data_IF_869534523670
#
_entry.id   IF_869534523670
#
_cell.length_a   1.000
_cell.length_b   1.000
_cell.length_c   1.000
_cell.angle_alpha   90.00
_cell.angle_beta   90.00
_cell.angle_gamma   90.00
#
_symmetry.space_group_name_H-M   'P 1'
#
loop_
_entity.id
_entity.type
_entity.pdbx_description
1 polymer ?
#
# COMPACT_ATOMS: atom_id res chain seq x y z
N UNK A 1 -3.60 2.66 5.12
CA UNK A 1 -2.14 2.43 6.31
C UNK A 1 -2.56 1.47 7.35
N UNK A 2 -2.38 0.89 8.09
CA UNK A 2 -2.53 0.36 9.44
C UNK A 2 -1.13 0.95 10.59
N UNK A 3 -1.93 0.70 11.71
CA UNK A 3 -0.73 1.21 13.06
C UNK A 3 -1.92 0.64 14.14
N UNK A 4 -0.41 0.52 15.20
CA UNK A 4 -1.15 -0.03 16.82
C UNK A 4 -0.08 0.78 17.37
N UNK A 5 0.17 0.43 18.82
CA UNK A 5 1.32 0.86 19.52
C UNK A 5 2.43 0.95 19.04
N UNK A 6 3.11 -0.30 18.26
CA UNK A 6 4.63 -0.45 18.28
C UNK A 6 4.93 -0.80 16.60
N UNK A 7 3.63 -0.89 15.93
CA UNK A 7 3.55 -0.60 14.67
C UNK A 7 3.03 -0.03 13.73
N UNK A 8 3.58 0.37 12.48
CA UNK A 8 2.97 1.64 11.58
C UNK A 8 3.11 0.50 10.16
N UNK A 9 2.19 0.40 9.76
CA UNK A 9 2.39 -0.45 7.45
C UNK A 9 1.73 0.93 6.52
N UNK A 10 2.69 1.00 5.96
CA UNK A 10 2.92 1.96 5.03
C UNK A 10 2.28 1.14 3.45
N UNK A 11 0.69 1.32 3.69
CA UNK A 11 -0.14 0.65 2.22
C UNK A 11 0.49 0.71 0.82
N UNK A 12 1.51 0.41 0.72
CA UNK A 12 1.74 1.18 -1.04
C UNK A 12 1.22 0.23 -1.78
N UNK A 13 0.45 0.99 -3.25
CA UNK A 13 -0.21 0.40 -3.74
C UNK A 13 0.52 -1.38 -4.59
N UNK A 14 -0.32 -1.78 -5.29
CA UNK A 14 0.12 -3.29 -5.50
C UNK A 14 1.08 -4.37 -4.86
N UNK A 15 1.29 -3.52 -4.01
CA UNK A 15 2.51 -4.57 -3.09
C UNK A 15 1.81 -5.67 -2.46
N UNK A 16 0.55 -6.38 -2.57
CA UNK A 16 0.10 -6.68 -0.98
C UNK A 16 -0.58 -6.49 -0.21
N UNK A 17 -1.08 -5.29 -0.06
CA UNK A 17 -1.30 -4.47 0.88
C UNK A 17 -2.68 -4.76 1.59
N UNK A 18 -3.79 -5.62 1.07
CA UNK A 18 -4.55 -5.98 1.53
C UNK A 18 -4.36 -7.02 2.27
N UNK A 19 -3.34 -8.47 1.79
CA UNK A 19 -2.69 -9.39 2.14
C UNK A 19 -1.83 -9.16 3.43
N UNK A 20 -1.31 -7.97 3.29
CA UNK A 20 -0.21 -7.41 4.61
C UNK A 20 -1.17 -7.06 5.42
N UNK A 21 -2.39 -5.94 5.22
CA UNK A 21 -3.60 -5.75 6.28
C UNK A 21 -3.80 -6.65 6.96
N UNK A 22 -4.56 -7.58 6.54
CA UNK A 22 -5.49 -8.79 6.87
C UNK A 22 -4.49 -9.96 7.78
N UNK A 23 -3.21 -9.84 7.48
CA UNK A 23 -2.27 -10.60 8.46
C UNK A 23 -1.91 -10.07 9.51
N UNK A 24 -1.59 -8.29 9.34
CA UNK A 24 -1.40 -7.81 10.71
C UNK A 24 -3.07 -7.57 12.07
N UNK A 25 -3.86 -7.58 11.20
CA UNK A 25 -5.70 -7.24 11.86
C UNK A 25 -5.76 -8.61 12.70
N UNK A 26 -5.12 -10.28 11.97
CA UNK A 26 -5.12 -11.64 12.79
C UNK A 26 -3.78 -11.94 13.41
N UNK A 27 -2.72 -10.79 13.92
CA UNK A 27 -1.70 -11.21 14.74
C UNK A 27 -1.46 -10.16 15.58
N UNK A 28 -1.62 -8.95 15.56
CA UNK A 28 -2.34 -7.90 16.45
C UNK A 28 -2.78 -7.58 17.23
N UNK A 29 -3.91 -8.04 16.89
CA UNK A 29 -5.40 -8.09 17.75
C UNK A 29 -5.92 -6.36 18.33
N UNK A 30 -4.90 -5.49 18.02
CA UNK A 30 -5.60 -4.45 18.20
C UNK A 30 -4.88 -3.19 16.95
N UNK A 31 -5.12 -2.01 16.94
CA UNK A 31 -4.73 -1.16 16.29
C UNK A 31 -5.82 -0.13 15.94
N UNK A 32 -5.47 0.45 14.51
CA UNK A 32 -6.15 1.43 13.53
C UNK A 32 -6.31 0.95 12.02
N UNK A 33 -6.56 0.90 11.61
CA UNK A 33 -6.92 0.34 9.87
C UNK A 33 -6.99 1.97 9.41
N UNK A 34 -6.72 2.44 8.27
CA UNK A 34 -7.20 3.60 7.51
C UNK A 34 -7.58 2.95 6.01
N UNK A 35 -8.88 2.72 5.51
CA UNK A 35 -9.19 2.30 4.38
C UNK A 35 -10.34 3.86 3.37
N UNK A 36 -10.37 3.15 2.68
CA UNK A 36 -11.41 3.73 1.45
C UNK A 36 -12.55 3.62 1.48
N UNK A 37 -12.75 2.18 1.70
CA UNK A 37 -14.60 1.90 2.12
C UNK A 37 -14.86 1.50 3.24
N UNK A 38 -15.94 1.31 3.88
CA UNK A 38 -16.53 1.09 5.50
C UNK A 38 -17.69 -0.07 4.21
N UNK A 39 -17.37 -1.53 4.95
CA UNK A 39 -18.37 -2.39 4.43
C UNK A 39 -19.53 -2.24 5.45
N UNK A 40 -20.24 -2.80 5.36
CA UNK A 40 -21.68 -2.71 5.19
C UNK A 40 -21.97 -3.11 6.87
N UNK A 41 -21.23 -3.61 7.24
CA UNK A 41 -21.53 -3.82 9.10
C UNK A 41 -20.60 -3.19 10.17
N UNK A 42 -20.27 -2.15 10.14
CA UNK A 42 -19.27 -1.74 10.87
C UNK A 42 -19.71 -0.15 11.98
N UNK A 43 -20.27 -0.34 13.14
CA UNK A 43 -20.31 0.94 14.19
C UNK A 43 -19.46 1.61 13.87
N UNK A 44 -19.87 3.21 13.94
CA UNK A 44 -18.97 4.58 13.67
C UNK A 44 -18.36 5.04 14.66
N UNK A 45 -17.40 4.44 15.01
CA UNK A 45 -16.68 5.54 16.20
C UNK A 45 -15.96 6.89 15.44
N UNK A 46 -17.32 8.26 15.90
CA UNK A 46 -16.65 9.51 15.52
C UNK A 46 -15.42 10.08 16.47
N UNK A 47 -14.92 10.35 15.43
CA UNK A 47 -13.55 11.17 15.73
C UNK A 47 -13.93 12.68 15.96
N UNK A 48 -13.25 13.37 17.18
CA UNK A 48 -14.30 15.07 17.04
C UNK A 48 -13.93 15.63 15.52
N UNK A 49 -14.64 16.32 15.07
CA UNK A 49 -15.27 16.93 14.42
C UNK A 49 -13.77 17.84 13.29
N UNK A 50 -13.35 18.51 14.41
CA UNK A 50 -11.58 19.31 13.85
C UNK A 50 -10.90 18.00 13.00
N UNK A 51 -10.90 16.84 13.66
CA UNK A 51 -9.84 15.84 13.78
C UNK A 51 -10.05 15.06 12.39
N UNK A 52 -11.39 15.16 12.05
CA UNK A 52 -12.11 14.52 10.85
C UNK A 52 -11.95 15.68 9.44
N UNK A 53 -12.19 17.01 10.06
CA UNK A 53 -11.53 17.93 9.11
C UNK A 53 -10.55 17.76 8.53
N UNK A 54 -9.68 17.72 9.90
CA UNK A 54 -7.51 18.06 9.40
C UNK A 54 -7.53 16.93 8.76
N UNK A 55 -7.83 15.79 8.71
CA UNK A 55 -7.43 14.36 8.11
C UNK A 55 -8.17 14.21 7.25
N UNK A 56 -9.35 14.84 6.28
CA UNK A 56 -10.00 14.18 5.10
C UNK A 56 -10.62 13.34 5.45
N UNK A 57 -11.34 12.82 6.49
CA UNK A 57 -11.65 11.56 7.25
C UNK A 57 -12.70 11.64 7.47
N UNK A 58 -13.51 11.14 6.61
CA UNK A 58 -15.45 11.17 6.47
C UNK A 58 -15.95 10.51 7.34
N UNK A 59 -15.42 9.34 8.25
CA UNK A 59 -15.84 8.69 9.25
C UNK A 59 -14.71 7.65 9.87
N UNK A 60 -14.95 7.79 11.49
CA UNK A 60 -14.00 6.36 12.22
C UNK A 60 -14.99 5.23 12.42
N UNK A 61 -14.57 4.12 12.04
CA UNK A 61 -15.76 2.89 12.24
C UNK A 61 -14.31 1.98 13.27
N UNK A 62 -15.10 1.32 14.43
CA UNK A 62 -14.32 0.67 15.59
C UNK A 62 -15.07 -1.25 14.60
N UNK A 63 -14.26 -1.55 14.28
CA UNK A 63 -14.38 -3.06 14.25
C UNK A 63 -14.09 -3.49 15.57
N UNK A 64 -15.21 -3.72 16.17
CA UNK A 64 -14.99 -4.93 16.94
C UNK A 64 -15.75 -6.38 16.44
N UNK A 65 -14.50 -6.84 15.81
CA UNK A 65 -14.47 -8.54 15.62
C UNK A 65 -15.45 -8.91 16.24
N UNK A 66 -16.60 -9.43 16.20
CA UNK A 66 -18.00 -10.27 15.80
C UNK A 66 -17.00 -11.61 16.76
N UNK A 67 -16.25 -12.18 17.19
CA UNK A 67 -16.20 -13.04 17.65
C UNK A 67 -14.58 -12.83 19.53
N UNK A 68 -15.14 -11.34 19.85
CA UNK A 68 -14.20 -11.11 20.98
C UNK A 68 -12.23 -10.98 20.83
N UNK A 69 -12.05 -11.26 19.76
CA UNK A 69 -10.35 -11.45 19.74
C UNK A 69 -9.37 -10.55 19.01
N UNK A 70 -10.30 -9.12 18.68
CA UNK A 70 -9.18 -8.14 18.07
C UNK A 70 -10.33 -6.91 18.48
N UNK A 71 -9.53 -5.71 18.78
CA UNK A 71 -10.22 -4.23 18.84
C UNK A 71 -9.26 -3.22 17.50
N UNK A 72 -9.51 -3.72 16.06
CA UNK A 72 -8.98 -2.96 15.12
C UNK A 72 -10.02 -1.76 15.04
N UNK A 73 -9.62 -0.68 15.04
CA UNK A 73 -10.62 0.64 14.57
C UNK A 73 -10.34 0.41 13.68
N UNK A 74 -11.79 0.97 12.71
CA UNK A 74 -11.38 1.70 11.38
C UNK A 74 -11.78 2.86 10.97
N UNK A 75 -10.58 3.70 10.59
CA UNK A 75 -10.80 5.52 10.44
C UNK A 75 -11.07 5.34 8.37
N UNK A 76 -11.97 5.67 7.94
CA UNK A 76 -12.48 6.56 6.62
C UNK A 76 -11.63 7.35 6.40
N UNK A 77 -10.76 7.02 5.02
CA UNK A 77 -10.04 7.93 4.38
C UNK A 77 -9.06 7.15 3.00
N UNK A 78 -7.96 7.46 2.72
CA UNK A 78 -7.08 6.71 1.95
C UNK A 78 -6.32 6.12 2.04
N UNK A 79 -6.63 4.91 1.62
CA UNK A 79 -6.08 3.39 2.05
C UNK A 79 -4.52 3.73 2.25
N UNK A 80 -4.70 4.33 0.68
CA UNK A 80 -3.11 4.19 0.10
C UNK A 80 -2.26 6.02 0.77
N UNK A 81 -1.66 5.77 1.95
CA UNK A 81 -1.48 7.37 2.50
C UNK A 81 0.49 7.00 2.42
N UNK A 82 1.09 7.83 1.94
CA UNK A 82 2.33 7.82 1.70
C UNK A 82 3.00 8.39 3.13
N UNK A 83 3.95 8.06 3.09
CA UNK A 83 4.81 8.64 4.15
C UNK A 83 4.58 9.63 5.17
N UNK A 84 4.71 10.53 4.04
CA UNK A 84 4.41 11.94 4.57
C UNK A 84 3.37 12.39 4.68
N UNK A 85 2.22 11.71 4.16
CA UNK A 85 0.68 12.11 4.79
C UNK A 85 0.23 11.24 5.46
N UNK A 86 1.09 9.95 5.82
CA UNK A 86 0.97 9.23 7.27
C UNK A 86 1.08 10.14 8.35
N UNK A 87 2.73 10.76 8.26
CA UNK A 87 2.63 11.95 9.03
C UNK A 87 1.59 13.23 9.92
N UNK A 88 0.86 13.52 8.57
CA UNK A 88 -0.11 14.48 8.87
C UNK A 88 -1.41 13.41 9.42
N UNK A 89 -1.48 12.78 9.42
CA UNK A 89 -2.48 11.82 9.56
C UNK A 89 -2.45 11.48 11.14
N UNK A 90 -1.36 11.37 11.88
CA UNK A 90 -1.16 10.35 12.98
C UNK A 90 -0.72 11.76 13.72
N UNK A 91 -0.41 13.06 13.48
CA UNK A 91 -0.40 14.21 14.44
C UNK A 91 -1.29 14.20 15.33
N UNK A 92 -2.47 14.38 14.98
CA UNK A 92 -3.98 15.05 15.31
C UNK A 92 -4.16 13.80 16.47
N UNK A 93 -3.84 12.64 16.18
CA UNK A 93 -3.79 11.38 17.35
C UNK A 93 -2.87 11.50 18.03
N UNK A 94 -2.00 12.27 18.57
CA UNK A 94 -0.96 12.14 19.19
C UNK A 94 0.65 11.44 18.85
N UNK A 95 0.64 11.05 17.91
CA UNK A 95 1.64 10.41 17.40
C UNK A 95 2.37 11.15 16.17
N UNK A 96 3.54 10.47 16.18
CA UNK A 96 4.53 10.87 15.02
C UNK A 96 5.11 9.04 14.52
N UNK A 97 6.05 9.59 13.65
CA UNK A 97 6.92 8.21 13.05
C UNK A 97 7.66 7.82 13.63
N UNK A 98 8.42 8.51 14.69
CA UNK A 98 9.20 8.54 15.75
C UNK A 98 9.09 7.02 16.89
N UNK A 99 7.51 7.39 17.19
CA UNK A 99 6.71 6.62 17.66
C UNK A 99 7.17 5.57 17.97
N UNK A 100 6.70 4.52 16.72
CA UNK A 100 6.63 3.63 16.43
C UNK A 100 8.23 2.50 16.38
N UNK A 101 8.01 1.64 17.09
CA UNK A 101 9.27 0.88 17.34
C UNK A 101 9.97 0.26 15.39
N UNK A 102 8.40 0.16 15.09
CA UNK A 102 8.79 -0.56 13.53
C UNK A 102 8.33 0.13 12.35
N UNK A 103 8.35 0.63 11.54
CA UNK A 103 7.52 1.14 10.06
C UNK A 103 7.45 -0.06 9.31
N UNK A 104 6.81 -0.34 8.64
CA UNK A 104 6.74 -1.69 7.73
C UNK A 104 6.21 -0.79 6.58
N UNK A 105 6.91 -1.16 5.52
CA UNK A 105 6.41 -1.01 3.57
C UNK A 105 6.92 -1.87 2.96
N UNK A 106 6.10 -1.97 1.81
CA UNK A 106 7.03 -3.51 1.02
C UNK A 106 6.52 -3.15 -0.55
N UNK A 107 8.08 -3.82 -1.08
CA UNK A 107 8.67 -3.14 -2.28
C UNK A 107 8.12 -4.65 -3.03
N UNK A 108 7.80 -4.25 -4.49
CA UNK A 108 8.13 -5.14 -5.26
C UNK A 108 8.60 -5.42 -6.60
N UNK A 109 9.35 -6.02 -7.55
CA UNK A 109 9.85 -5.76 -8.15
C UNK A 109 9.18 -5.08 -9.28
N UNK A 110 9.86 -4.07 -9.96
CA UNK A 110 9.25 -2.91 -10.90
C UNK A 110 8.54 -3.19 -11.95
N UNK A 111 8.96 -4.40 -12.60
CA UNK A 111 8.45 -4.68 -13.85
C UNK A 111 7.02 -6.01 -13.67
N UNK A 112 7.16 -6.57 -12.57
CA UNK A 112 6.10 -7.09 -11.93
C UNK A 112 4.82 -6.34 -11.01
N UNK A 113 5.42 -5.31 -10.83
CA UNK A 113 4.65 -4.10 -10.15
C UNK A 113 3.82 -3.47 -11.25
N UNK A 114 4.55 -2.97 -12.55
CA UNK A 114 3.65 -2.27 -13.49
C UNK A 114 3.04 -3.11 -14.61
N UNK A 115 3.19 -4.29 -14.41
CA UNK A 115 2.17 -5.69 -15.42
C UNK A 115 0.90 -5.76 -14.18
N UNK A 116 0.87 -6.18 -13.03
CA UNK A 116 -0.01 -5.83 -12.34
C UNK A 116 -1.06 -4.60 -11.78
N UNK A 117 -0.23 -3.58 -12.23
CA UNK A 117 -0.95 -1.92 -12.19
C UNK A 117 -1.94 -2.25 -13.63
N UNK A 118 -1.01 -2.52 -14.19
CA UNK A 118 -1.52 -2.53 -15.93
C UNK A 118 -2.89 -3.33 -16.10
N UNK A 119 -3.05 -4.36 -15.22
CA UNK A 119 -3.90 -5.78 -15.76
C UNK A 119 -4.96 -5.10 -14.40
N UNK A 120 -4.69 -4.63 -13.39
CA UNK A 120 -5.07 -4.31 -11.95
C UNK A 120 -6.74 -3.05 -12.79
N UNK A 121 -5.87 -1.93 -13.57
CA UNK A 121 -6.60 -0.60 -13.63
C UNK A 121 -7.77 -1.03 -15.49
N UNK A 122 -6.92 -2.30 -15.82
CA UNK A 122 -8.57 -2.59 -17.17
C UNK A 122 -9.32 -3.19 -16.64
N UNK A 123 -9.48 -4.20 -15.16
CA UNK A 123 -10.62 -4.41 -15.02
C UNK A 123 -11.73 -3.23 -14.20
N UNK A 124 -11.11 -2.63 -14.09
CA UNK A 124 -12.03 -1.27 -13.65
C UNK A 124 -12.43 -1.57 -11.88
N UNK A 125 -12.20 -0.16 -11.39
CA UNK A 125 -12.66 -0.67 -9.81
C UNK A 125 -14.10 -1.15 -9.55
N UNK A 126 -13.79 -2.45 -9.34
CA UNK A 126 -15.10 -3.09 -8.79
C UNK A 126 -15.96 -3.38 -9.91
N UNK A 127 -15.89 -3.51 -11.29
CA UNK A 127 -17.03 -3.82 -11.89
C UNK A 127 -17.66 -2.46 -12.21
N UNK A 128 -17.66 -1.63 -11.32
CA UNK A 128 -18.43 -0.53 -11.47
C UNK A 128 -18.24 0.60 -12.59
N UNK A 129 -18.44 0.30 -14.00
CA UNK A 129 -18.42 1.30 -15.20
C UNK A 129 -19.38 2.63 -14.82
N UNK A 130 -18.04 3.24 -14.62
CA UNK A 130 -18.07 5.08 -14.76
C UNK A 130 -17.98 5.50 -13.47
N UNK A 131 -17.20 5.27 -12.49
CA UNK A 131 -16.23 5.90 -11.58
C UNK A 131 -15.30 6.75 -12.76
N UNK A 132 -15.13 8.11 -11.81
CA UNK A 132 -13.99 8.67 -12.31
C UNK A 132 -12.95 8.03 -13.03
N UNK A 133 -12.83 7.88 -14.37
CA UNK A 133 -11.45 7.59 -15.31
C UNK A 133 -10.41 8.38 -14.71
N UNK A 134 -9.50 7.99 -14.04
CA UNK A 134 -8.43 8.66 -14.26
C UNK A 134 -7.18 8.56 -15.44
N UNK A 135 -6.21 9.11 -15.55
CA UNK A 135 -5.10 9.22 -16.86
C UNK A 135 -4.37 7.85 -16.76
N UNK A 136 -4.58 6.95 -15.76
CA UNK A 136 -3.44 5.75 -15.31
C UNK A 136 -4.62 4.63 -16.12
N UNK A 137 -5.89 4.76 -15.79
CA UNK A 137 -7.44 3.97 -16.18
C UNK A 137 -7.14 4.34 -17.46
N UNK A 138 -7.66 5.16 -18.26
CA UNK A 138 -8.02 5.45 -20.06
C UNK A 138 -6.36 5.09 -20.78
N UNK A 139 -5.17 5.38 -19.99
CA UNK A 139 -3.97 4.48 -21.01
C UNK A 139 -3.82 2.91 -20.91
N UNK A 140 -4.51 2.73 -19.41
CA UNK A 140 -4.42 0.78 -19.43
C UNK A 140 -5.52 0.82 -20.50
N UNK A 141 -6.87 0.73 -20.62
CA UNK A 141 -7.91 0.45 -20.97
C UNK A 141 -7.79 0.32 -22.90
N UNK A 142 -6.53 1.44 -23.12
CA UNK A 142 -6.23 1.53 -24.50
C UNK A 142 -6.01 0.29 -25.30
N UNK A 143 -5.26 -0.85 -24.32
CA UNK A 143 -4.60 -2.14 -24.20
C UNK A 143 -3.15 -1.98 -24.61
N UNK A 144 -2.42 -1.05 -24.95
CA UNK A 144 -0.86 -0.88 -24.81
C UNK A 144 -0.13 -0.99 -24.14
N UNK A 145 0.69 -2.27 -23.31
CA UNK A 145 0.85 -2.11 -22.07
C UNK A 145 2.71 -0.85 -22.43
N UNK A 146 3.41 -1.19 -23.59
CA UNK A 146 4.50 -0.32 -23.79
C UNK A 146 4.09 1.37 -24.00
N UNK A 147 3.36 2.10 -24.17
CA UNK A 147 2.63 3.24 -23.40
C UNK A 147 2.39 3.18 -22.59
N UNK A 148 1.63 2.09 -21.74
CA UNK A 148 1.24 2.29 -20.13
C UNK A 148 2.10 2.62 -19.39
N UNK A 149 3.65 1.57 -20.01
CA UNK A 149 4.69 1.78 -18.69
C UNK A 149 5.41 2.93 -19.12
N UNK A 150 5.50 3.90 -20.78
CA UNK A 150 5.96 4.92 -20.57
C UNK A 150 5.49 5.81 -20.18
N UNK A 151 3.75 6.05 -20.56
CA UNK A 151 3.06 7.58 -19.71
C UNK A 151 2.37 7.03 -18.82
N UNK A 152 1.68 6.31 -18.09
CA UNK A 152 1.27 6.26 -17.08
C UNK A 152 1.65 6.72 -15.87
N UNK A 153 1.36 7.90 -15.13
CA UNK A 153 2.26 7.99 -13.97
C UNK A 153 2.22 6.93 -12.78
N UNK A 154 2.64 6.90 -11.64
CA UNK A 154 2.67 6.17 -10.54
C UNK A 154 1.94 6.54 -9.61
N UNK A 155 0.93 6.23 -9.84
CA UNK A 155 -0.21 6.42 -8.61
C UNK A 155 -0.61 7.77 -8.58
N UNK A 156 -1.59 8.10 -9.14
CA UNK A 156 -2.26 9.34 -9.12
C UNK A 156 -1.49 10.42 -9.31
N UNK A 157 -2.05 12.19 -9.72
CA UNK A 157 -1.38 13.01 -10.10
C UNK A 157 -0.43 13.59 -10.01
N UNK A 158 0.15 12.93 -8.48
CA UNK A 158 1.35 13.51 -7.69
C UNK A 158 2.69 13.88 -8.54
N UNK A 159 3.26 14.71 -9.02
CA UNK A 159 4.59 14.26 -9.16
C UNK A 159 5.90 13.70 -8.50
N UNK A 160 5.32 13.47 -7.26
CA UNK A 160 6.46 12.23 -6.50
C UNK A 160 6.21 11.00 -7.03
N UNK A 161 7.86 10.53 -7.05
CA UNK A 161 7.87 9.13 -7.26
C UNK A 161 7.65 8.09 -6.04
N UNK A 162 7.73 6.86 -6.37
CA UNK A 162 7.89 5.62 -5.70
C UNK A 162 8.46 5.92 -4.25
N UNK A 163 9.42 6.57 -4.30
CA UNK A 163 10.14 7.34 -2.99
C UNK A 163 9.39 7.50 -2.06
N UNK A 164 8.48 8.87 -2.48
CA UNK A 164 7.56 9.20 -1.55
C UNK A 164 6.92 8.11 -0.81
N UNK A 165 6.64 7.20 -0.54
CA UNK A 165 6.52 5.85 0.15
C UNK A 165 6.71 5.53 1.15
N UNK A 166 8.67 5.85 1.39
CA UNK A 166 9.17 5.34 1.86
C UNK A 166 10.33 6.07 2.71
N UNK A 167 10.33 7.33 1.94
CA UNK A 167 11.22 8.32 2.26
C UNK A 167 10.48 9.61 2.70
N UNK A 168 10.66 10.70 3.83
CA UNK A 168 10.67 11.60 4.12
C UNK A 168 11.76 12.77 4.48
N UNK A 169 11.41 13.84 3.15
CA UNK A 169 12.29 14.60 3.17
C UNK A 169 13.48 14.17 2.73
N UNK A 170 13.35 12.95 1.64
CA UNK A 170 15.02 12.23 1.08
C UNK A 170 15.56 11.02 1.58
N UNK A 171 14.89 10.98 2.93
CA UNK A 171 15.77 9.99 4.05
C UNK A 171 14.79 8.66 4.25
N UNK A 172 14.75 7.70 4.30
CA UNK A 172 14.37 6.49 5.26
C UNK A 172 14.44 6.98 6.46
N UNK A 173 13.13 6.55 7.35
CA UNK A 173 13.16 6.35 8.60
C UNK A 173 13.83 5.58 9.27
N UNK A 174 14.97 5.39 10.24
CA UNK A 174 15.88 4.43 10.50
C UNK A 174 14.89 3.05 11.22
N UNK A 175 13.60 3.42 11.60
CA UNK A 175 12.89 2.20 11.97
C UNK A 175 11.83 1.81 10.92
N UNK A 176 11.67 2.36 9.41
CA UNK A 176 11.80 1.74 8.20
C UNK A 176 12.13 0.16 7.98
N UNK A 177 11.40 -0.71 8.16
CA UNK A 177 11.97 -1.77 7.35
C UNK A 177 10.93 -2.50 6.18
N UNK A 178 11.90 -2.68 5.11
CA UNK A 178 11.80 -2.47 3.56
C UNK A 178 11.42 -4.25 3.38
N UNK A 179 10.27 -4.68 3.21
CA UNK A 179 9.98 -5.88 2.98
C UNK A 179 9.25 -6.56 1.42
N UNK A 180 10.54 -7.51 1.27
CA UNK A 180 10.14 -7.51 -0.45
C UNK A 180 8.89 -8.43 -0.75
N UNK A 181 8.20 -8.31 -1.42
CA UNK A 181 6.70 -8.82 -2.12
C UNK A 181 7.34 -10.55 -2.56
N UNK A 182 8.48 -10.94 -2.89
CA UNK A 182 8.40 -12.17 -3.62
C UNK A 182 8.99 -12.79 -2.06
N UNK A 183 9.53 -11.99 -0.60
CA UNK A 183 9.89 -13.06 0.43
C UNK A 183 8.57 -12.44 1.64
N UNK A 184 7.54 -12.24 0.94
CA UNK A 184 6.65 -11.24 2.09
C UNK A 184 5.61 -12.23 2.97
N UNK A 185 5.96 -13.35 2.93
CA UNK A 185 5.40 -14.31 4.18
C UNK A 185 6.55 -14.36 5.18
N UNK A 186 7.97 -14.90 4.62
CA UNK A 186 8.80 -14.84 5.82
C UNK A 186 9.59 -13.75 6.14
N UNK A 187 9.38 -12.99 5.67
CA UNK A 187 9.84 -11.02 6.31
C UNK A 187 8.86 -10.48 7.46
N UNK A 188 7.68 -10.83 6.41
CA UNK A 188 6.69 -10.46 7.63
C UNK A 188 6.28 -11.38 8.48
N UNK A 189 6.40 -12.09 8.82
CA UNK A 189 6.95 -13.21 10.56
C UNK A 189 7.82 -12.67 10.82
N UNK A 190 9.50 -12.63 9.85
CA UNK A 190 9.96 -12.00 11.25
C UNK A 190 10.47 -10.60 11.51
N UNK A 191 9.53 -9.88 10.93
CA UNK A 191 9.51 -8.34 11.61
C UNK A 191 8.54 -8.36 12.90
N UNK A 192 7.26 -8.96 12.23
CA UNK A 192 6.29 -8.77 13.41
C UNK A 192 6.57 -9.61 14.38
N UNK A 193 6.97 -10.56 14.50
CA UNK A 193 7.39 -11.50 15.32
C UNK A 193 8.06 -11.32 16.49
N UNK A 194 9.14 -10.09 16.74
CA UNK A 194 9.80 -9.46 17.33
C UNK A 194 8.74 -8.79 18.14
N UNK A 195 7.50 -8.19 17.25
CA UNK A 195 7.06 -7.15 18.56
C UNK A 195 5.43 -8.05 18.91
N UNK A 196 4.96 -8.66 18.13
CA UNK A 196 3.79 -9.68 18.59
C UNK A 196 3.81 -10.87 18.28
N UNK A 197 3.07 -11.86 18.75
CA UNK A 197 3.33 -13.60 18.70
C UNK A 197 2.23 -13.45 17.13
N UNK A 198 2.82 -14.45 16.25
CA UNK A 198 2.88 -14.55 15.18
C UNK A 198 2.25 -16.31 15.21
N UNK A 199 0.68 -16.57 14.92
CA UNK A 199 -0.07 -17.39 14.51
C UNK A 199 -0.47 -17.72 13.30
N UNK A 200 -1.05 -16.48 12.51
CA UNK A 200 -1.60 -16.86 11.29
C UNK A 200 -0.62 -16.59 10.34
N UNK A 201 -1.57 -17.34 9.36
CA UNK A 201 -0.73 -17.33 8.01
C UNK A 201 -0.82 -16.07 7.27
N UNK A 202 -0.19 -15.63 6.25
CA UNK A 202 -0.57 -14.99 4.82
C UNK A 202 -1.26 -15.42 3.76
N UNK A 203 -2.81 -14.51 4.07
CA UNK A 203 -3.91 -15.06 2.99
C UNK A 203 -3.43 -14.21 1.63
N UNK A 204 -3.60 -14.86 0.64
CA UNK A 204 -3.50 -14.15 -1.08
C UNK A 204 -4.60 -13.87 -1.09
N UNK A 205 -4.59 -12.47 -0.95
CA UNK A 205 -5.91 -11.13 -1.37
C UNK A 205 -5.79 -10.52 -2.79
N UNK A 206 -6.87 -10.38 -3.78
CA UNK A 206 -6.60 -9.73 -4.38
C UNK A 206 -5.81 -9.94 -5.48
N UNK A 207 -5.52 -11.19 -5.69
CA UNK A 207 -4.43 -11.43 -6.80
C UNK A 207 -5.41 -11.22 -8.28
N UNK A 208 -4.06 -10.42 -8.86
CA UNK A 208 -5.10 -10.50 -10.15
C UNK A 208 -4.13 -11.11 -11.51
N UNK A 209 -4.77 -12.22 -12.30
CA UNK A 209 -4.33 -13.24 -12.71
C UNK A 209 -4.19 -12.43 -14.41
N UNK A 210 -2.61 -12.75 -14.49
CA UNK A 210 -1.73 -12.49 -15.56
C UNK A 210 -0.41 -13.37 -16.01
N UNK A 211 -0.20 -13.30 -16.96
CA UNK A 211 0.84 -13.89 -17.51
C UNK A 211 2.36 -12.96 -17.01
N UNK A 212 3.43 -13.95 -16.85
CA UNK A 212 4.67 -13.41 -16.11
C UNK A 212 4.97 -11.94 -16.96
N UNK A 213 5.53 -11.29 -15.90
CA UNK A 213 5.92 -9.86 -16.34
C UNK A 213 6.90 -9.83 -17.42
N UNK A 214 7.77 -11.02 -18.06
CA UNK A 214 8.55 -10.97 -18.50
C UNK A 214 7.59 -11.13 -20.17
N UNK A 215 6.77 -11.62 -19.79
CA UNK A 215 6.00 -11.70 -21.38
C UNK A 215 5.55 -10.42 -21.77
N UNK A 216 5.53 -9.14 -21.10
CA UNK A 216 5.28 -8.10 -21.70
C UNK A 216 5.92 -7.18 -22.37
N UNK A 217 7.81 -7.47 -21.55
CA UNK A 217 8.78 -6.32 -21.42
C UNK A 217 9.49 -6.33 -23.28
N UNK A 218 8.96 -5.21 -23.52
CA UNK A 218 9.94 -4.77 -24.41
C UNK A 218 11.28 -4.04 -24.35
N UNK A 219 12.64 -3.34 -25.20
CA UNK A 219 13.46 -2.96 -24.73
C UNK A 219 12.81 -1.08 -24.53
N UNK A 220 12.08 -0.76 -24.82
CA UNK A 220 11.08 0.19 -24.59
C UNK A 220 10.58 0.19 -23.07
N UNK A 221 9.35 -0.53 -22.95
CA UNK A 221 8.84 -0.87 -21.77
C UNK A 221 9.75 -0.89 -20.63
N UNK A 222 10.46 -2.02 -20.98
CA UNK A 222 11.84 -2.07 -19.43
C UNK A 222 12.30 -0.58 -19.41
N UNK A 223 13.15 -0.06 -20.71
CA UNK A 223 13.61 1.34 -20.22
C UNK A 223 12.67 2.57 -19.65
N UNK A 224 11.58 2.67 -19.97
CA UNK A 224 10.12 3.15 -19.09
C UNK A 224 9.97 2.72 -17.63
N UNK A 225 10.24 1.46 -17.74
CA UNK A 225 10.05 0.82 -15.88
C UNK A 225 11.26 1.80 -15.66
N UNK A 226 12.35 1.14 -15.65
CA UNK A 226 13.60 2.03 -15.31
C UNK A 226 13.34 3.03 -14.83
N UNK A 227 12.94 4.02 -15.49
CA UNK A 227 13.04 5.19 -15.23
C UNK A 227 12.13 5.76 -14.69
N UNK A 228 10.58 5.16 -14.73
CA UNK A 228 9.70 5.36 -14.04
C UNK A 228 9.77 5.34 -12.37
N UNK A 229 10.61 3.54 -11.88
CA UNK A 229 11.12 3.47 -10.34
C UNK A 229 12.59 3.20 -10.02
N UNK A 230 13.38 4.00 -11.04
CA UNK A 230 14.87 4.40 -10.66
C UNK A 230 14.90 4.30 -9.15
N UNK A 231 14.31 4.63 -8.19
CA UNK A 231 14.56 4.95 -7.10
C UNK A 231 15.00 3.39 -6.72
N UNK A 232 14.16 2.05 -6.78
CA UNK A 232 14.08 1.27 -6.11
C UNK A 232 15.43 0.30 -6.67
N UNK A 233 15.80 1.06 -8.31
CA UNK A 233 17.18 0.15 -8.64
C UNK A 233 18.48 0.88 -7.92
N UNK A 234 18.40 1.95 -8.02
CA UNK A 234 19.62 3.14 -7.33
C UNK A 234 19.48 2.57 -5.67
N UNK A 235 18.70 2.08 -5.46
CA UNK A 235 18.99 1.57 -3.57
C UNK A 235 18.85 -0.24 -3.75
N UNK A 236 19.50 -0.81 -4.67
CA UNK A 236 19.49 -2.32 -5.13
C UNK A 236 18.56 -2.75 -4.33
N UNK A 237 17.27 -2.42 -4.40
CA UNK A 237 16.16 -3.45 -3.93
C UNK A 237 16.15 -4.46 -5.13
N UNK A 238 16.28 -4.07 -6.28
CA UNK A 238 16.41 -4.78 -7.70
C UNK A 238 17.77 -4.06 -8.61
N UNK A 239 17.55 -5.67 -9.96
CA UNK A 239 18.68 -4.82 -10.78
C UNK A 239 17.76 -4.96 -12.39
N UNK A 240 18.11 -4.25 -12.90
CA UNK A 240 17.33 -4.24 -14.50
C UNK A 240 17.84 -5.85 -15.20
N UNK A 241 16.32 -6.17 -15.67
CA UNK A 241 16.36 -7.18 -16.22
C UNK A 241 17.10 -6.44 -17.64
N UNK A 242 18.65 -7.19 -18.02
CA UNK A 242 20.04 -7.02 -19.17
C UNK A 242 18.93 -8.06 -20.23
N UNK A 243 18.53 -7.16 -20.92
CA UNK A 243 18.03 -8.28 -22.48
C UNK A 243 19.24 -9.00 -22.88
#
# INVERSE_FOLDING_TARGET
MLFSEKLLFIHVPKTAGMSVEKFLIDNIREGVTVTDGLGPANPAIRLPAFVQFKLGVKRVVAVTAALGRSSVNTVQGSRHVRLRDAQKILAPLGHTLTDFHTIIAVVRNPYDLEVSRYHFLRLGFHGVKGLAQNVEQEIAMAGDFERFAAEAPYHGRSPAGIESWYELDGKMPENLRIIRFEALEADLRHVVGRLYPVSARLRRLNATAHAPYRCFLTRRSEEAIYRKYRWLFDRQFYHRETG
#
